data_IF_803873642031
#
_entry.id   IF_803873642031
#
_cell.length_a   1.000
_cell.length_b   1.000
_cell.length_c   1.000
_cell.angle_alpha   90.00
_cell.angle_beta   90.00
_cell.angle_gamma   90.00
#
_symmetry.space_group_name_H-M   'P 1'
#
loop_
_entity.id
_entity.type
_entity.pdbx_description
1 polymer ?
#
# COMPACT_ATOMS: atom_id res chain seq x y z
N UNK A 1 -12.11 8.77 23.76
CA UNK A 1 -11.79 8.76 24.97
C UNK A 1 -12.85 8.65 26.35
N UNK A 2 -12.77 7.11 26.56
CA UNK A 2 -14.13 6.05 27.25
C UNK A 2 -13.40 6.77 28.93
N UNK A 3 -14.16 7.61 29.45
CA UNK A 3 -14.10 8.35 31.27
C UNK A 3 -14.39 7.20 31.72
N UNK A 4 -13.76 6.82 32.22
CA UNK A 4 -14.04 6.05 33.17
C UNK A 4 -14.62 6.38 34.81
N UNK A 5 -15.59 6.37 35.63
CA UNK A 5 -16.11 7.26 36.47
C UNK A 5 -15.54 6.33 37.79
N UNK A 6 -15.32 5.22 37.81
CA UNK A 6 -15.09 4.50 38.87
C UNK A 6 -13.56 5.35 39.60
N UNK A 7 -12.75 5.64 39.08
CA UNK A 7 -11.14 5.93 39.81
C UNK A 7 -11.34 7.22 40.24
N UNK A 8 -12.34 8.32 39.82
CA UNK A 8 -13.04 9.47 39.87
C UNK A 8 -13.62 9.60 41.70
N UNK A 9 -14.79 8.87 41.57
CA UNK A 9 -15.43 8.61 42.80
C UNK A 9 -14.59 7.56 43.81
N UNK A 10 -14.06 6.58 43.29
CA UNK A 10 -12.88 5.91 44.14
C UNK A 10 -12.11 7.22 45.28
N UNK A 11 -11.28 7.78 44.43
CA UNK A 11 -10.59 9.00 44.87
C UNK A 11 -11.23 9.92 45.46
N UNK A 12 -12.25 10.00 45.40
CA UNK A 12 -13.50 11.12 46.55
C UNK A 12 -14.02 10.49 47.49
N UNK A 13 -14.13 9.18 47.63
CA UNK A 13 -14.29 8.06 48.96
C UNK A 13 -12.91 8.18 49.47
N UNK A 14 -11.78 7.99 48.86
CA UNK A 14 -10.93 8.57 49.56
C UNK A 14 -10.50 9.59 50.67
N UNK A 15 -10.66 10.50 49.83
CA UNK A 15 -10.70 12.20 50.57
C UNK A 15 -11.26 12.12 51.69
N UNK A 16 -12.57 11.26 51.91
CA UNK A 16 -13.14 11.36 52.93
C UNK A 16 -13.41 10.11 54.11
N UNK A 17 -12.34 9.16 53.98
CA UNK A 17 -11.68 7.77 54.57
C UNK A 17 -10.26 8.05 55.11
N UNK A 18 -10.64 8.71 56.89
CA UNK A 18 -9.16 8.14 57.40
C UNK A 18 -8.48 7.12 57.33
N UNK A 19 -7.04 7.40 57.30
CA UNK A 19 -6.05 6.57 56.89
C UNK A 19 -6.01 5.54 57.66
N UNK A 20 -6.25 5.80 59.34
CA UNK A 20 -6.19 4.63 60.35
C UNK A 20 -7.53 3.70 60.16
N UNK A 21 -8.74 4.17 59.11
CA UNK A 21 -9.37 2.57 58.93
C UNK A 21 -9.02 1.82 58.16
N UNK A 22 -9.88 0.48 58.62
CA UNK A 22 -8.77 -0.76 58.27
C UNK A 22 -9.44 -0.80 56.82
N UNK A 23 -10.52 -0.29 56.02
CA UNK A 23 -11.10 -0.45 55.22
C UNK A 23 -9.58 0.18 53.74
N UNK A 24 -8.77 1.47 54.11
CA UNK A 24 -8.10 2.48 53.82
C UNK A 24 -7.14 1.63 52.87
N UNK A 25 -6.28 0.93 52.98
CA UNK A 25 -5.79 -0.14 52.41
C UNK A 25 -6.06 -0.91 50.98
N UNK A 26 -7.58 -1.31 51.01
CA UNK A 26 -8.15 -2.01 49.81
C UNK A 26 -8.93 -1.23 48.96
N UNK A 27 -9.12 0.12 49.52
CA UNK A 27 -9.74 1.48 48.24
C UNK A 27 -8.28 1.64 47.66
N UNK A 28 -7.62 1.77 48.40
CA UNK A 28 -5.99 2.00 47.67
C UNK A 28 -5.49 0.62 46.49
N UNK A 29 -5.80 -0.08 46.59
CA UNK A 29 -5.65 -1.41 45.99
C UNK A 29 -6.84 -1.29 44.90
N UNK A 30 -8.08 -0.83 45.46
CA UNK A 30 -9.13 -0.90 44.24
C UNK A 30 -9.06 0.28 43.40
N UNK A 31 -8.44 1.09 44.03
CA UNK A 31 -8.31 2.82 42.85
C UNK A 31 -7.38 2.47 41.71
N UNK A 32 -6.21 1.24 42.08
CA UNK A 32 -4.89 1.45 41.17
C UNK A 32 -5.10 0.20 40.30
N UNK A 33 -6.08 -0.74 40.97
CA UNK A 33 -6.45 -1.87 39.91
C UNK A 33 -7.52 -1.13 38.95
N UNK A 34 -8.70 -0.26 39.52
CA UNK A 34 -9.45 0.56 38.66
C UNK A 34 -8.99 1.22 37.30
N UNK A 35 -7.59 2.06 37.60
CA UNK A 35 -7.23 3.00 36.92
C UNK A 35 -5.86 2.37 35.69
N UNK A 36 -5.41 1.44 36.37
CA UNK A 36 -4.87 0.18 35.32
C UNK A 36 -5.96 -0.70 34.14
N UNK A 37 -7.15 -1.21 34.74
CA UNK A 37 -8.42 -1.27 33.82
C UNK A 37 -8.67 -0.17 32.94
N UNK A 38 -8.67 0.81 33.23
CA UNK A 38 -8.96 2.14 32.63
C UNK A 38 -7.91 2.24 31.23
N UNK A 39 -7.10 2.16 32.02
CA UNK A 39 -5.43 2.22 31.04
C UNK A 39 -5.72 1.33 30.07
N UNK A 40 -5.92 0.01 30.72
CA UNK A 40 -5.62 -1.21 29.62
C UNK A 40 -7.00 -0.93 28.54
N UNK A 41 -8.16 -0.82 28.81
CA UNK A 41 -9.61 -0.35 27.90
C UNK A 41 -9.15 0.82 26.74
N UNK A 42 -8.46 1.83 27.55
CA UNK A 42 -8.36 3.09 26.65
C UNK A 42 -6.84 2.53 25.42
N UNK A 43 -5.85 2.05 25.94
CA UNK A 43 -5.40 1.52 24.75
C UNK A 43 -5.88 0.46 23.56
N UNK A 44 -7.09 -0.61 24.35
CA UNK A 44 -7.44 -1.57 23.67
C UNK A 44 -8.26 -0.58 22.28
N UNK A 45 -9.18 0.29 22.79
CA UNK A 45 -10.17 1.05 22.22
C UNK A 45 -8.95 1.97 21.12
N UNK A 46 -7.96 2.29 21.38
CA UNK A 46 -7.32 2.94 20.27
C UNK A 46 -6.58 2.42 19.58
N UNK A 47 -6.44 1.07 19.97
CA UNK A 47 -5.81 0.06 19.46
C UNK A 47 -6.77 -0.41 18.28
N UNK A 48 -8.27 -0.43 17.97
CA UNK A 48 -9.64 -0.80 17.63
C UNK A 48 -9.59 0.43 16.61
N UNK A 49 -9.18 1.46 17.21
CA UNK A 49 -9.83 3.08 16.63
C UNK A 49 -8.45 2.88 15.45
N UNK A 50 -6.93 2.55 15.28
CA UNK A 50 -6.01 2.82 14.70
C UNK A 50 -6.25 1.50 13.22
N UNK A 51 -6.55 0.47 13.60
CA UNK A 51 -7.14 -0.97 13.17
C UNK A 51 -7.93 -0.53 12.30
N UNK A 52 -9.12 0.23 12.47
CA UNK A 52 -10.24 0.64 12.09
C UNK A 52 -9.77 1.69 10.58
N UNK A 53 -9.17 2.39 11.03
CA UNK A 53 -8.09 3.50 10.33
C UNK A 53 -7.88 3.18 8.89
N UNK A 54 -6.60 1.97 9.64
CA UNK A 54 -5.98 1.59 8.38
C UNK A 54 -6.91 0.32 7.64
N UNK A 55 -7.71 -0.56 7.83
CA UNK A 55 -8.78 -1.09 6.95
C UNK A 55 -9.53 0.01 6.06
N UNK A 56 -9.91 1.10 6.49
CA UNK A 56 -11.09 2.03 5.87
C UNK A 56 -9.32 2.58 4.59
N UNK A 57 -8.51 2.40 4.91
CA UNK A 57 -7.77 3.31 3.76
C UNK A 57 -7.15 2.45 2.68
N UNK A 58 -7.27 0.62 3.26
CA UNK A 58 -6.69 -0.14 2.62
C UNK A 58 -7.67 -0.17 1.59
N UNK A 59 -9.30 -0.38 2.17
CA UNK A 59 -10.12 0.02 0.81
C UNK A 59 -10.47 0.72 -0.01
N UNK A 60 -9.52 1.64 -0.04
CA UNK A 60 -9.54 2.98 -1.06
C UNK A 60 -8.43 2.62 -1.79
N UNK A 61 -7.10 1.36 -1.54
CA UNK A 61 -6.45 1.16 -2.83
C UNK A 61 -6.85 0.57 -3.13
N UNK A 62 -7.14 0.41 -4.63
CA UNK A 62 -7.61 -0.92 -5.75
C UNK A 62 -6.47 -1.77 -5.67
N UNK A 63 -6.43 -3.34 -5.84
CA UNK A 63 -5.30 -4.37 -5.46
C UNK A 63 -5.79 -4.97 -5.99
N UNK A 64 -5.48 -5.66 -6.85
CA UNK A 64 -5.52 -7.49 -7.83
C UNK A 64 -5.64 -8.07 -6.70
N UNK A 65 -5.33 -8.35 -5.50
CA UNK A 65 -5.55 -9.17 -4.49
C UNK A 65 -5.71 -8.82 -3.28
N UNK A 66 -6.12 -9.25 -2.34
CA UNK A 66 -6.66 -9.02 -1.08
C UNK A 66 -5.75 -8.41 0.11
N UNK A 67 -5.53 -7.13 0.29
CA UNK A 67 -4.27 -6.82 1.19
C UNK A 67 -4.07 -7.48 2.50
N UNK A 68 -3.32 -8.30 2.71
CA UNK A 68 -2.95 -9.01 4.10
C UNK A 68 -2.52 -8.05 5.46
N UNK A 69 -2.73 -7.10 5.44
CA UNK A 69 -2.16 -5.76 5.91
C UNK A 69 -3.38 -5.25 7.00
N UNK A 70 -4.18 -5.50 7.22
CA UNK A 70 -5.30 -5.12 8.14
C UNK A 70 -4.88 -5.75 9.57
N UNK A 71 -3.85 -6.01 9.58
CA UNK A 71 -3.48 -6.39 11.31
C UNK A 71 -2.34 -5.72 11.54
N UNK A 72 -1.94 -4.85 10.70
CA UNK A 72 -0.49 -4.57 10.27
C UNK A 72 -0.23 -2.87 11.04
N UNK A 73 0.81 -2.85 11.99
CA UNK A 73 0.78 -1.29 12.77
C UNK A 73 1.00 -0.36 12.08
N UNK A 74 0.32 0.12 11.09
CA UNK A 74 0.63 1.80 10.43
C UNK A 74 1.47 2.45 11.55
N UNK A 75 2.33 3.23 10.92
CA UNK A 75 3.33 4.57 11.63
C UNK A 75 3.47 5.61 10.70
N UNK A 76 3.17 5.93 9.21
CA UNK A 76 3.04 7.26 8.64
C UNK A 76 2.17 6.77 7.90
N UNK A 77 0.85 7.80 7.30
CA UNK A 77 0.70 7.72 5.99
C UNK A 77 1.06 9.72 5.26
N UNK A 78 1.02 9.55 4.03
CA UNK A 78 1.35 10.89 3.26
C UNK A 78 1.51 10.69 1.74
N UNK A 79 1.15 11.59 0.98
CA UNK A 79 1.30 11.78 0.09
C UNK A 79 3.26 12.72 -0.28
N UNK A 80 3.80 12.20 -1.41
CA UNK A 80 4.86 12.18 -2.00
C UNK A 80 5.36 12.02 -2.69
N UNK A 81 6.08 12.71 -3.45
CA UNK A 81 7.02 12.81 -5.11
C UNK A 81 7.97 11.52 -5.42
N UNK A 82 7.60 10.70 -5.56
CA UNK A 82 8.48 9.51 -6.14
C UNK A 82 8.89 9.80 -7.44
N UNK A 83 10.53 9.13 -7.55
CA UNK A 83 10.90 8.86 -9.00
C UNK A 83 10.53 10.55 -10.37
N UNK A 84 11.20 11.15 -9.84
CA UNK A 84 11.25 12.14 -10.81
C UNK A 84 10.16 13.21 -10.78
N UNK A 85 9.25 12.88 -9.32
CA UNK A 85 7.97 13.88 -9.38
C UNK A 85 6.97 13.48 -9.38
N UNK A 86 7.07 12.07 -9.78
CA UNK A 86 5.47 11.41 -9.43
C UNK A 86 5.10 11.43 -8.30
N UNK A 87 3.84 12.00 -8.44
CA UNK A 87 2.81 12.06 -6.22
C UNK A 87 2.40 10.51 -6.52
N UNK A 88 2.61 9.99 -5.39
CA UNK A 88 2.21 8.82 -4.82
C UNK A 88 1.53 9.35 -3.23
N UNK A 89 0.94 8.19 -3.14
CA UNK A 89 0.33 7.91 -1.82
C UNK A 89 1.39 6.48 -1.11
N UNK A 90 2.15 6.70 -0.07
CA UNK A 90 2.88 6.24 0.61
C UNK A 90 2.56 5.13 2.06
N UNK A 91 2.23 4.23 2.69
CA UNK A 91 1.86 3.82 3.67
C UNK A 91 3.00 3.02 4.22
N UNK A 92 3.26 3.91 5.19
CA UNK A 92 4.55 2.81 6.43
C UNK A 92 4.11 2.23 7.39
N UNK A 93 3.89 0.85 7.25
CA UNK A 93 3.84 -0.44 8.25
C UNK A 93 5.06 -0.40 8.82
N UNK A 94 4.81 -1.33 10.15
CA UNK A 94 6.09 -1.47 11.28
C UNK A 94 7.13 -2.53 10.30
N UNK A 95 6.38 -3.33 9.27
CA UNK A 95 7.37 -4.36 8.39
C UNK A 95 6.96 -4.23 7.08
N UNK A 96 6.09 -3.04 6.45
CA UNK A 96 6.05 -3.48 4.89
C UNK A 96 5.86 -1.98 4.75
N UNK A 97 6.24 -1.15 3.69
CA UNK A 97 6.17 -0.29 2.99
C UNK A 97 5.24 -0.02 1.43
N UNK A 98 4.15 0.69 1.95
CA UNK A 98 2.96 0.35 0.15
C UNK A 98 3.70 1.32 -0.58
N UNK A 99 3.33 1.52 -1.81
CA UNK A 99 3.79 2.74 -2.49
C UNK A 99 2.43 2.85 -3.28
N UNK A 100 1.69 3.89 -3.65
CA UNK A 100 0.34 3.63 -4.55
C UNK A 100 0.46 4.61 -5.48
N UNK A 101 0.06 4.61 -6.25
CA UNK A 101 -0.73 5.42 -7.36
C UNK A 101 -2.34 6.27 -7.06
N UNK A 102 -1.71 7.71 -7.00
CA UNK A 102 -3.34 8.17 -7.32
C UNK A 102 -3.53 7.69 -8.71
N UNK A 103 -4.99 7.74 -8.49
CA UNK A 103 -6.38 7.35 -9.59
C UNK A 103 -6.90 8.28 -9.71
N UNK A 104 -7.86 8.75 -8.59
CA UNK A 104 -8.59 9.68 -8.54
C UNK A 104 -8.52 10.42 -7.06
N UNK A 105 -9.71 10.91 -6.98
CA UNK A 105 -9.90 11.80 -5.45
C UNK A 105 -10.09 10.82 -4.33
N UNK A 106 -8.98 10.61 -3.57
CA UNK A 106 -8.68 9.77 -2.46
C UNK A 106 -9.23 8.47 -2.77
N UNK A 107 -8.85 8.17 -4.55
CA UNK A 107 -8.21 6.54 -4.61
C UNK A 107 -7.35 5.72 -5.59
N UNK A 108 -6.74 5.15 -5.13
CA UNK A 108 -5.36 4.63 -5.12
C UNK A 108 -5.44 3.40 -5.82
N UNK A 109 -4.16 3.23 -7.20
CA UNK A 109 -3.75 1.75 -7.07
C UNK A 109 -2.98 1.49 -6.46
N UNK A 110 -2.54 0.15 -5.91
CA UNK A 110 -1.32 -0.62 -5.53
C UNK A 110 0.18 -0.36 -6.87
N UNK A 111 0.90 0.60 -6.42
CA UNK A 111 2.08 -0.19 -7.59
C UNK A 111 3.48 -1.21 -6.90
N UNK A 112 3.54 -0.78 -5.46
CA UNK A 112 4.78 -1.28 -5.25
C UNK A 112 4.44 -1.83 -3.86
N UNK A 113 5.23 -2.80 -3.34
CA UNK A 113 4.88 -3.25 -1.72
C UNK A 113 6.47 -4.00 -1.71
N UNK A 114 7.41 -2.94 -0.22
CA UNK A 114 8.38 -3.34 -0.45
C UNK A 114 8.63 -4.12 1.41
N UNK A 115 9.01 -4.97 1.69
CA UNK A 115 9.34 -5.27 2.43
C UNK A 115 10.06 -4.80 3.52
N UNK A 116 10.17 -4.48 4.47
CA UNK A 116 11.32 -3.14 5.68
C UNK A 116 12.62 -4.37 5.66
N UNK A 117 12.72 -5.36 5.82
CA UNK A 117 13.87 -5.57 5.68
C UNK A 117 14.81 -6.27 4.49
N UNK A 118 14.00 -5.80 3.51
CA UNK A 118 14.65 -5.90 2.19
C UNK A 118 15.03 -4.22 1.86
N UNK A 119 14.92 -3.44 2.47
CA UNK A 119 15.08 -1.98 2.22
C UNK A 119 16.05 -1.42 2.68
N UNK A 120 17.26 -0.36 2.81
CA UNK A 120 18.18 -0.20 3.37
C UNK A 120 18.21 1.34 2.94
N UNK A 121 18.76 2.30 4.22
CA UNK A 121 18.72 3.78 4.01
C UNK A 121 19.87 4.08 3.46
N UNK A 122 19.86 4.84 2.35
CA UNK A 122 21.29 5.13 1.58
C UNK A 122 21.49 6.38 2.35
N UNK A 123 20.32 7.17 1.65
CA UNK A 123 21.27 9.09 2.07
C UNK A 123 19.88 9.79 2.34
N UNK A 124 20.41 10.82 2.92
CA UNK A 124 19.24 11.58 2.57
C UNK A 124 19.49 13.16 2.09
N UNK A 125 19.27 13.97 1.08
CA UNK A 125 19.94 14.66 0.67
C UNK A 125 18.79 16.20 0.44
N UNK A 126 19.03 17.26 0.37
CA UNK A 126 18.48 18.57 0.86
C UNK A 126 19.12 19.31 -0.60
N UNK A 127 17.88 19.29 -1.47
CA UNK A 127 18.45 20.02 -2.79
C UNK A 127 17.44 21.40 -2.07
N UNK A 128 18.30 22.46 -2.32
CA UNK A 128 18.06 23.68 -2.38
C UNK A 128 16.88 23.97 -3.69
N UNK A 129 15.97 24.61 -3.80
CA UNK A 129 15.08 24.51 -4.87
C UNK A 129 16.23 25.39 -6.11
N UNK A 130 16.72 24.99 -7.33
CA UNK A 130 17.05 25.59 -8.40
C UNK A 130 15.08 25.55 -9.42
N UNK A 131 14.28 26.52 -8.48
CA UNK A 131 13.62 27.72 -9.65
C UNK A 131 12.81 28.80 -9.26
N UNK A 132 12.96 29.87 -9.47
CA UNK A 132 12.59 31.06 -9.20
C UNK A 132 11.00 31.24 -8.57
N UNK A 133 9.70 29.79 -8.57
CA UNK A 133 8.43 29.62 -8.96
C UNK A 133 7.98 28.49 -7.72
N UNK A 134 8.99 27.95 -7.16
CA UNK A 134 8.24 27.38 -5.90
C UNK A 134 9.24 27.05 -4.64
N UNK A 135 8.39 28.28 -3.39
CA UNK A 135 9.38 28.40 -2.51
C UNK A 135 9.13 27.13 -1.57
N UNK A 136 10.58 26.59 -1.70
CA UNK A 136 10.60 25.46 -0.20
C UNK A 136 11.56 24.69 -0.34
N UNK A 137 12.73 24.20 0.61
CA UNK A 137 13.57 23.46 0.24
C UNK A 137 12.94 22.25 0.23
N UNK A 138 13.16 21.16 -0.52
CA UNK A 138 12.88 19.50 -0.98
C UNK A 138 13.78 18.86 -0.25
N UNK A 139 13.34 17.55 0.55
CA UNK A 139 14.59 17.06 1.07
C UNK A 139 14.13 15.52 0.56
N UNK A 140 15.29 15.02 -0.24
CA UNK A 140 14.93 13.36 -1.03
C UNK A 140 15.77 12.40 0.00
N UNK A 141 14.76 11.16 0.11
CA UNK A 141 15.23 10.09 0.78
C UNK A 141 15.29 8.85 -0.36
N UNK A 142 16.59 8.42 -0.30
CA UNK A 142 17.34 7.18 -1.07
C UNK A 142 17.49 5.91 -0.08
N UNK A 143 16.64 5.28 -0.35
CA UNK A 143 16.37 3.94 -0.01
C UNK A 143 16.45 3.03 -1.15
N UNK A 144 17.41 1.44 -1.00
CA UNK A 144 17.78 0.87 -2.12
C UNK A 144 17.29 -0.32 -1.61
N UNK A 145 16.68 -1.11 -2.36
CA UNK A 145 16.26 -2.33 -2.58
C UNK A 145 17.48 -3.76 -2.22
N UNK A 146 17.52 -4.26 -1.75
CA UNK A 146 18.67 -5.15 -1.77
C UNK A 146 18.72 -6.36 -2.61
N UNK A 147 17.66 -6.58 -2.82
CA UNK A 147 17.60 -7.75 -3.97
C UNK A 147 18.32 -7.55 -5.44
N UNK A 148 17.16 -6.68 -5.85
CA UNK A 148 17.22 -6.15 -6.98
C UNK A 148 18.62 -4.88 -7.32
N UNK A 149 18.77 -4.05 -6.12
CA UNK A 149 19.95 -3.15 -5.95
C UNK A 149 18.99 -1.84 -6.76
N UNK A 150 17.89 -1.66 -6.93
CA UNK A 150 17.27 -0.56 -7.13
C UNK A 150 17.08 0.89 -6.12
N UNK A 151 17.57 1.54 -7.06
CA UNK A 151 17.48 3.00 -5.83
C UNK A 151 15.76 3.22 -5.72
N UNK A 152 15.39 3.64 -4.98
CA UNK A 152 14.23 4.49 -4.76
C UNK A 152 14.06 5.78 -4.11
N UNK A 153 13.84 6.51 -4.68
CA UNK A 153 13.63 7.73 -4.33
C UNK A 153 12.53 8.78 -3.75
N UNK A 154 12.12 8.99 -2.75
CA UNK A 154 11.32 9.64 -2.22
C UNK A 154 11.37 11.31 -1.99
N UNK A 155 10.44 12.43 -2.68
CA UNK A 155 10.79 13.82 -2.35
C UNK A 155 9.58 14.09 -1.30
N UNK A 156 10.05 14.85 0.09
CA UNK A 156 9.20 15.34 0.65
C UNK A 156 9.45 17.06 0.94
N UNK A 157 8.60 17.52 1.46
CA UNK A 157 8.78 18.70 2.04
C UNK A 157 9.52 18.50 3.61
N UNK A 158 9.80 19.77 3.55
CA UNK A 158 10.69 19.93 5.23
C UNK A 158 9.76 20.11 6.00
N UNK A 159 8.70 20.27 6.30
CA UNK A 159 7.78 19.91 7.43
C UNK A 159 7.37 18.65 7.77
N UNK A 160 7.38 17.76 6.39
CA UNK A 160 7.09 16.30 6.67
C UNK A 160 8.39 15.10 6.56
N UNK A 161 9.72 16.09 5.95
CA UNK A 161 10.96 14.74 6.11
C UNK A 161 11.14 14.34 7.27
N UNK A 162 11.36 15.23 8.36
CA UNK A 162 11.78 14.55 9.45
C UNK A 162 10.88 13.76 9.82
N UNK A 163 9.73 13.95 10.21
CA UNK A 163 9.14 12.49 10.74
C UNK A 163 8.75 11.85 9.69
N UNK A 164 8.82 11.49 8.29
CA UNK A 164 9.38 10.52 7.75
C UNK A 164 10.84 9.87 7.68
N UNK A 165 11.60 10.51 8.09
CA UNK A 165 13.34 10.21 8.06
C UNK A 165 13.22 9.22 9.58
N UNK A 166 12.94 10.17 10.43
CA UNK A 166 12.78 9.37 11.75
C UNK A 166 11.73 7.89 11.63
N UNK A 167 10.62 7.91 10.94
CA UNK A 167 9.66 6.64 10.87
C UNK A 167 10.56 5.32 10.20
N UNK A 168 11.49 6.15 8.63
CA UNK A 168 12.35 5.01 7.75
C UNK A 168 13.10 4.68 8.92
N UNK A 169 13.85 5.28 9.17
CA UNK A 169 15.01 5.11 10.23
C UNK A 169 14.87 4.08 11.31
N UNK A 170 13.63 4.44 12.36
CA UNK A 170 12.80 3.35 13.25
C UNK A 170 12.78 2.06 12.77
N UNK A 171 12.18 1.85 11.43
CA UNK A 171 11.77 0.86 10.61
C UNK A 171 12.38 0.14 10.27
N UNK A 172 13.36 0.95 9.63
CA UNK A 172 14.91 -0.11 9.17
C UNK A 172 15.84 -1.19 9.98
N UNK A 173 15.90 0.10 11.09
CA UNK A 173 16.89 -0.24 12.28
C UNK A 173 16.44 -1.25 13.01
N UNK A 174 14.68 -1.66 13.48
CA UNK A 174 14.10 -2.34 14.28
C UNK A 174 14.71 -3.78 14.61
N UNK A 175 14.75 -4.24 15.38
CA UNK A 175 15.72 -5.38 15.89
C UNK A 175 15.30 -6.83 15.14
N UNK A 176 13.89 -6.76 15.04
CA UNK A 176 12.94 -7.93 14.15
C UNK A 176 13.50 -7.30 12.55
N UNK A 177 13.39 -6.63 11.98
CA UNK A 177 13.49 -6.38 10.61
C UNK A 177 15.63 -6.31 10.52
N UNK A 178 16.17 -5.78 11.75
CA UNK A 178 17.99 -6.77 11.25
C UNK A 178 18.07 -7.94 11.33
N UNK A 179 16.98 -8.74 12.15
CA UNK A 179 16.98 -10.04 12.21
C UNK A 179 16.65 -10.70 11.03
N UNK A 180 15.41 -10.39 10.36
CA UNK A 180 14.79 -10.88 9.19
C UNK A 180 15.84 -11.23 8.05
N UNK A 181 16.55 -9.65 8.20
CA UNK A 181 17.61 -8.94 6.98
C UNK A 181 18.72 -10.04 6.67
N UNK A 182 19.23 -10.57 8.53
CA UNK A 182 20.26 -11.65 8.87
C UNK A 182 20.16 -13.31 8.31
N UNK A 183 18.38 -13.86 8.78
CA UNK A 183 18.54 -14.70 9.23
C UNK A 183 17.59 -15.17 7.86
N UNK A 184 17.40 -14.68 6.74
CA UNK A 184 17.13 -14.75 5.22
C UNK A 184 17.77 -15.22 4.19
N UNK A 185 18.75 -15.65 4.50
CA UNK A 185 19.69 -15.72 2.92
C UNK A 185 18.14 -15.98 1.62
N UNK A 186 18.61 -14.95 0.56
CA UNK A 186 18.12 -14.77 -0.42
C UNK A 186 17.90 -16.43 -1.36
N UNK A 187 16.70 -16.70 -0.67
CA UNK A 187 15.81 -17.50 -1.12
C UNK A 187 14.66 -17.14 -1.85
N UNK A 188 15.37 -16.74 -3.12
CA UNK A 188 13.96 -16.23 -4.32
C UNK A 188 13.30 -18.02 -4.69
N UNK A 189 11.95 -18.35 -4.35
CA UNK A 189 11.00 -18.67 -5.32
C UNK A 189 11.80 -18.11 -6.76
N UNK A 190 12.53 -19.15 -7.54
CA UNK A 190 12.77 -18.96 -8.93
C UNK A 190 11.60 -20.00 -9.19
N UNK A 191 10.45 -19.38 -10.19
CA UNK A 191 9.53 -20.16 -10.70
C UNK A 191 10.99 -20.60 -11.96
N UNK A 192 11.43 -21.62 -11.53
CA UNK A 192 11.99 -22.37 -12.56
C UNK A 192 11.86 -23.32 -13.80
N UNK A 193 12.23 -22.07 -14.88
CA UNK A 193 12.62 -22.93 -15.90
C UNK A 193 12.48 -24.28 -16.24
N UNK A 194 11.87 -24.43 -17.82
CA UNK A 194 12.50 -25.34 -19.32
C UNK A 194 12.29 -26.84 -19.13
N UNK A 195 11.11 -26.88 -19.68
CA UNK A 195 11.22 -28.49 -20.49
C UNK A 195 12.48 -29.04 -21.22
N UNK A 196 12.77 -29.74 -20.66
CA UNK A 196 14.19 -30.26 -21.54
C UNK A 196 14.24 -31.42 -22.04
N UNK A 197 14.55 -31.08 -23.86
CA UNK A 197 14.17 -32.33 -24.37
C UNK A 197 15.79 -33.41 -23.87
N UNK A 198 15.16 -34.80 -24.36
CA UNK A 198 16.22 -35.63 -24.13
C UNK A 198 17.32 -35.56 -25.55
N UNK A 199 18.48 -36.18 -25.23
CA UNK A 199 19.57 -36.76 -26.21
C UNK A 199 21.10 -37.27 -24.94
N UNK A 200 21.06 -38.53 -25.61
CA UNK A 200 22.20 -39.71 -24.87
C UNK A 200 22.88 -39.07 -24.73
N UNK A 201 23.95 -40.06 -24.04
CA UNK A 201 25.41 -39.24 -24.00
C UNK A 201 26.61 -40.34 -24.54
N UNK A 202 27.50 -39.89 -25.22
CA UNK A 202 28.56 -40.80 -25.08
C UNK A 202 30.18 -39.57 -25.50
N UNK A 203 31.22 -40.16 -25.19
CA UNK A 203 32.41 -39.32 -24.76
C UNK A 203 33.49 -39.48 -25.71
N UNK A 204 34.83 -39.00 -25.33
CA UNK A 204 35.27 -38.31 -24.35
C UNK A 204 35.98 -36.64 -25.32
N UNK A 205 36.87 -35.97 -24.38
CA UNK A 205 38.15 -35.08 -24.71
C UNK A 205 39.01 -35.44 -25.51
N UNK A 206 39.99 -34.65 -26.32
CA UNK A 206 41.09 -34.05 -25.61
C UNK A 206 41.44 -32.55 -25.80
N UNK A 207 42.06 -32.14 -24.46
CA UNK A 207 43.40 -30.90 -24.44
C UNK A 207 43.96 -29.56 -25.50
N UNK A 208 43.70 -29.14 -25.20
CA UNK A 208 45.14 -27.80 -24.69
C UNK A 208 46.03 -27.41 -26.09
N UNK A 209 46.53 -26.77 -26.40
CA UNK A 209 47.19 -25.92 -27.37
C UNK A 209 46.76 -24.44 -28.08
N UNK A 210 47.16 -23.77 -28.55
CA UNK A 210 47.80 -22.72 -28.64
C UNK A 210 47.56 -21.39 -28.92
N UNK A 211 48.34 -20.03 -28.32
CA UNK A 211 49.07 -19.00 -29.45
C UNK A 211 48.18 -18.15 -30.34
N UNK A 212 48.36 -16.86 -29.89
CA UNK A 212 48.41 -16.31 -31.04
C UNK A 212 47.42 -14.73 -31.52
N UNK A 213 47.84 -14.05 -30.38
CA UNK A 213 47.72 -12.47 -31.38
C UNK A 213 46.94 -11.82 -32.24
N UNK A 214 46.65 -10.65 -32.47
CA UNK A 214 46.40 -9.51 -33.02
C UNK A 214 44.88 -8.99 -33.43
N UNK A 215 44.95 -7.35 -33.63
CA UNK A 215 44.07 -6.58 -34.38
C UNK A 215 43.35 -6.25 -33.78
N UNK A 216 43.21 -4.68 -33.18
CA UNK A 216 43.25 -3.65 -33.68
C UNK A 216 42.05 -3.26 -34.90
N UNK A 217 41.35 -2.22 -34.60
CA UNK A 217 40.36 -1.11 -35.33
C UNK A 217 39.06 -1.31 -34.80
N UNK A 218 39.06 0.45 -34.27
CA UNK A 218 38.47 1.50 -35.25
C UNK A 218 37.18 1.91 -35.64
N UNK A 219 36.57 2.70 -34.85
CA UNK A 219 35.83 3.64 -35.76
C UNK A 219 34.45 3.72 -35.25
N UNK A 220 33.44 4.47 -34.31
CA UNK A 220 33.14 5.39 -35.34
C UNK A 220 32.53 6.31 -34.23
N UNK A 221 32.35 7.55 -34.80
CA UNK A 221 32.09 8.37 -34.33
C UNK A 221 31.22 8.95 -35.06
N UNK A 222 29.35 9.35 -34.55
CA UNK A 222 28.85 10.51 -35.53
C UNK A 222 27.52 10.75 -34.23
N UNK A 223 27.70 12.16 -34.08
CA UNK A 223 28.03 13.53 -34.23
C UNK A 223 26.82 14.27 -33.40
N UNK A 224 26.95 15.56 -33.42
CA UNK A 224 26.69 16.70 -32.46
C UNK A 224 25.18 17.19 -32.37
N UNK A 225 24.73 17.44 -31.69
CA UNK A 225 23.44 19.18 -31.05
C UNK A 225 23.69 20.22 -31.89
N UNK A 226 22.78 20.98 -31.70
CA UNK A 226 21.53 21.34 -31.18
C UNK A 226 20.79 21.92 -32.11
N UNK A 227 19.39 22.26 -31.23
CA UNK A 227 18.47 23.87 -30.95
C UNK A 227 18.04 24.66 -31.95
N UNK A 228 16.70 24.99 -31.66
CA UNK A 228 15.86 26.11 -32.18
C UNK A 228 14.62 26.26 -33.05
N UNK A 229 13.85 27.05 -32.45
CA UNK A 229 12.12 27.42 -32.70
C UNK A 229 11.51 26.75 -32.07
N UNK A 230 10.34 27.35 -31.54
CA UNK A 230 10.45 28.54 -30.87
C UNK A 230 8.78 28.62 -31.69
N UNK A 231 7.55 28.51 -30.83
CA UNK A 231 6.34 29.44 -31.05
C UNK A 231 5.49 29.60 -29.77
N UNK A 232 5.47 30.59 -29.39
CA UNK A 232 4.84 31.63 -28.64
C UNK A 232 3.53 31.33 -28.65
N UNK A 233 2.37 30.67 -28.07
CA UNK A 233 0.74 31.58 -28.03
C UNK A 233 0.59 32.02 -26.62
N UNK A 234 0.28 33.40 -26.78
CA UNK A 234 -0.71 33.87 -26.03
C UNK A 234 -2.37 34.33 -25.41
N UNK A 235 -3.11 33.67 -24.42
CA UNK A 235 -3.91 35.13 -23.95
C UNK A 235 -5.19 35.38 -24.76
N UNK A 236 -6.28 34.34 -23.95
CA UNK A 236 -7.31 35.28 -23.41
C UNK A 236 -8.46 34.24 -22.63
N UNK A 237 -8.87 34.29 -21.51
CA UNK A 237 -8.97 35.81 -21.35
C UNK A 237 -10.43 36.01 -21.39
N UNK A 238 -11.78 35.46 -20.53
CA UNK A 238 -12.82 35.86 -20.43
C UNK A 238 -13.70 35.38 -19.39
N UNK A 239 -14.34 36.00 -18.73
CA UNK A 239 -15.23 36.14 -17.22
C UNK A 239 -16.60 35.67 -17.11
N UNK A 240 -16.54 35.42 -16.06
CA UNK A 240 -18.19 35.31 -15.48
C UNK A 240 -19.66 34.62 -15.98
N UNK A 241 -20.63 33.90 -15.45
CA UNK A 241 -21.74 34.28 -14.85
C UNK A 241 -21.87 33.37 -13.83
N UNK A 242 -22.73 33.76 -12.84
CA UNK A 242 -23.04 33.65 -11.58
C UNK A 242 -24.54 32.87 -12.39
N UNK A 243 -25.55 31.94 -11.72
CA UNK A 243 -27.16 31.42 -11.58
C UNK A 243 -27.09 30.32 -10.50
N UNK A 244 -27.85 30.83 -9.06
CA UNK A 244 -28.72 30.19 -8.04
C UNK A 244 -30.31 30.28 -9.21
N UNK A 245 -30.04 28.57 -8.32
CA UNK A 245 -31.90 28.80 -8.01
C UNK A 245 -31.80 27.22 -7.65
N UNK A 246 -32.43 26.93 -6.26
CA UNK A 246 -33.88 26.94 -5.77
C UNK A 246 -34.68 25.56 -5.99
N UNK A 247 -34.78 25.11 -5.11
CA UNK A 247 -35.99 24.70 -4.47
C UNK A 247 -37.13 23.41 -5.79
N UNK A 248 -37.22 22.36 -4.33
CA UNK A 248 -38.61 21.56 -4.34
C UNK A 248 -38.42 20.28 -4.69
N UNK A 249 -38.75 19.53 -3.91
CA UNK A 249 -39.58 18.81 -2.86
C UNK A 249 -40.84 18.30 -3.11
N UNK A 250 -41.41 16.93 -3.13
CA UNK A 250 -42.18 16.29 -3.26
C UNK A 250 -42.09 14.94 -3.11
N UNK A 251 -42.05 14.47 -1.38
CA UNK A 251 -43.44 13.94 -0.40
C UNK A 251 -44.09 12.57 -1.57
N UNK A 252 -43.66 11.30 -0.54
CA UNK A 252 -44.82 10.47 0.14
C UNK A 252 -45.48 9.72 -1.52
N UNK A 253 -45.70 8.86 -1.56
CA UNK A 253 -46.05 7.43 -0.66
C UNK A 253 -46.19 6.30 -1.69
N UNK A 254 -46.37 4.93 -0.99
CA UNK A 254 -46.11 3.56 -1.70
C UNK A 254 -47.85 2.90 -2.18
N UNK A 255 -47.83 1.99 -2.99
CA UNK A 255 -48.72 1.04 -3.56
C UNK A 255 -48.05 -0.41 -3.50
N UNK A 256 -48.87 -1.74 -2.87
CA UNK A 256 -48.40 -2.86 -2.85
C UNK A 256 -49.90 -3.39 -4.01
N UNK A 257 -49.38 -4.70 -4.30
CA UNK A 257 -50.13 -5.55 -4.44
C UNK A 257 -49.29 -6.50 -5.22
N UNK A 258 -49.23 -8.08 -4.42
CA UNK A 258 -49.40 -9.19 -5.08
C UNK A 258 -50.74 -9.63 -6.30
N UNK A 259 -49.83 -10.43 -7.07
CA UNK A 259 -50.67 -11.25 -7.63
C UNK A 259 -49.70 -12.71 -8.84
N UNK A 260 -49.78 -13.48 -8.06
CA UNK A 260 -49.04 -15.22 -8.81
C UNK A 260 -49.77 -15.51 -9.57
N UNK A 261 -49.51 -16.43 -10.37
CA UNK A 261 -49.07 -17.21 -11.56
C UNK A 261 -49.73 -17.21 -12.58
N UNK A 262 -49.11 -17.05 -13.74
CA UNK A 262 -50.08 -17.82 -15.06
C UNK A 262 -48.82 -18.51 -15.76
N UNK A 263 -48.87 -19.88 -16.52
CA UNK A 263 -48.41 -20.74 -17.18
C UNK A 263 -48.30 -20.70 -18.55
N UNK A 264 -47.42 -20.67 -19.25
CA UNK A 264 -46.46 -21.41 -20.52
C UNK A 264 -47.24 -20.87 -21.98
N UNK A 265 -46.25 -20.32 -22.45
CA UNK A 265 -45.92 -20.34 -23.79
C UNK A 265 -44.42 -20.82 -24.04
N UNK A 266 -43.84 -21.80 -24.58
CA UNK A 266 -42.67 -21.71 -25.38
C UNK A 266 -42.26 -22.26 -26.22
N UNK A 267 -41.71 -21.58 -26.99
CA UNK A 267 -40.94 -21.07 -28.43
C UNK A 267 -39.50 -21.80 -28.03
N UNK A 268 -38.80 -22.45 -28.58
CA UNK A 268 -37.50 -23.12 -29.52
C UNK A 268 -36.70 -21.55 -29.42
N UNK A 269 -35.38 -21.36 -29.33
CA UNK A 269 -34.43 -22.46 -29.36
C UNK A 269 -33.34 -21.28 -28.53
N UNK A 270 -32.62 -21.88 -27.50
CA UNK A 270 -31.41 -21.77 -27.07
C UNK A 270 -30.72 -22.77 -25.85
N UNK A 271 -30.51 -23.95 -26.41
CA UNK A 271 -29.99 -24.79 -25.23
C UNK A 271 -28.98 -24.06 -24.19
N UNK A 272 -28.56 -22.63 -23.59
CA UNK A 272 -27.91 -22.25 -23.14
C UNK A 272 -27.42 -23.64 -21.85
N UNK A 273 -26.22 -24.95 -22.34
CA UNK A 273 -25.94 -25.26 -21.17
C UNK A 273 -25.79 -24.74 -20.18
N UNK A 274 -25.87 -25.28 -19.14
CA UNK A 274 -25.58 -24.41 -17.96
C UNK A 274 -24.54 -25.23 -17.50
N UNK A 275 -23.36 -24.51 -17.73
CA UNK A 275 -22.05 -25.27 -16.79
C UNK A 275 -21.74 -24.16 -15.66
N UNK A 276 -21.30 -25.27 -14.61
CA UNK A 276 -20.93 -24.71 -13.39
C UNK A 276 -20.19 -23.78 -12.94
N UNK A 277 -20.36 -22.93 -12.36
CA UNK A 277 -19.26 -21.50 -12.61
C UNK A 277 -17.51 -21.72 -12.23
N UNK A 278 -17.21 -23.40 -11.63
CA UNK A 278 -16.72 -23.81 -10.93
C UNK A 278 -16.26 -25.30 -11.25
N UNK A 279 -15.52 -26.16 -12.17
CA UNK A 279 -15.10 -27.17 -12.45
C UNK A 279 -13.62 -27.65 -11.68
N UNK A 280 -13.76 -29.17 -11.21
CA UNK A 280 -12.44 -29.60 -10.56
C UNK A 280 -12.01 -30.70 -11.90
N UNK A 281 -10.61 -30.50 -12.23
CA UNK A 281 -10.31 -31.18 -13.67
C UNK A 281 -9.09 -31.42 -13.19
N UNK A 282 -8.07 -32.69 -13.20
CA UNK A 282 -7.11 -33.49 -12.84
C UNK A 282 -6.80 -32.37 -11.48
N UNK A 283 -7.28 -32.27 -10.18
CA UNK A 283 -7.33 -31.91 -9.06
C UNK A 283 -6.76 -30.60 -8.95
N UNK A 284 -6.87 -29.79 -10.39
CA UNK A 284 -7.15 -28.57 -10.40
C UNK A 284 -8.62 -28.01 -10.27
N UNK A 285 -8.71 -26.78 -9.44
CA UNK A 285 -10.26 -25.70 -9.80
C UNK A 285 -9.75 -24.92 -10.90
N UNK A 286 -10.85 -25.23 -11.78
CA UNK A 286 -10.74 -24.12 -13.00
C UNK A 286 -12.17 -23.17 -12.65
N UNK A 287 -12.10 -21.46 -13.07
CA UNK A 287 -13.24 -20.64 -13.17
C UNK A 287 -13.89 -20.80 -14.70
N UNK A 288 -15.04 -20.51 -14.62
CA UNK A 288 -15.68 -20.25 -16.22
C UNK A 288 -15.56 -19.16 -16.38
N UNK A 289 -14.68 -18.47 -17.66
CA UNK A 289 -14.11 -17.74 -18.08
C UNK A 289 -15.27 -17.42 -19.86
N UNK A 290 -15.88 -16.07 -19.91
CA UNK A 290 -16.36 -15.99 -21.04
C UNK A 290 -16.25 -14.79 -21.87
N UNK A 291 -15.72 -15.53 -23.20
CA UNK A 291 -15.61 -15.02 -24.36
C UNK A 291 -15.93 -13.44 -25.36
N UNK A 292 -15.67 -12.84 -25.63
CA UNK A 292 -16.66 -11.80 -26.32
C UNK A 292 -17.71 -12.16 -27.44
N UNK A 293 -17.73 -13.38 -27.69
CA UNK A 293 -18.52 -14.58 -28.77
C UNK A 293 -19.40 -14.94 -27.72
N UNK A 294 -19.43 -14.67 -26.79
CA UNK A 294 -20.40 -15.58 -25.30
C UNK A 294 -20.07 -16.94 -25.25
N UNK A 295 -18.68 -17.95 -25.82
CA UNK A 295 -18.54 -18.77 -25.40
C UNK A 295 -17.58 -19.08 -24.25
N UNK A 296 -17.98 -20.18 -23.53
CA UNK A 296 -17.67 -20.28 -22.13
C UNK A 296 -16.40 -21.19 -22.08
N UNK A 297 -15.35 -20.93 -21.46
CA UNK A 297 -14.30 -22.08 -21.01
C UNK A 297 -14.16 -22.12 -19.84
N UNK A 298 -13.00 -23.21 -19.39
CA UNK A 298 -12.73 -23.50 -18.09
C UNK A 298 -11.20 -23.50 -18.34
#
# INVERSE_FOLDING_TARGET
MIRFRYPLLLRELMKHTPKTMADYPELEKALEKMESLATRVNEASQALEKKERLASLLSRIESSTPLPFHEKKLIIEGLTQMNKGKERHLLLLKDVLVVSKVIGKGRYAMENVFPMYELVFVKANVHAADSILRNGTRTTVHLQHMLDRRDITFTFDEASFQKWNDAFQACINDPEMVLKRRIEPVVSPSIGSNLATAASPDSPNPSLRDIGKSGSGVFKMSGMLPSAFGMRTMSSGKQLVSAESQASMVVLSPESSMREPSLIHASRSDMEINLPDVVEINGQVWRKSQSAKNTSYY
#
